data_IF_221888402640
#
_entry.id   IF_221888402640
#
_cell.length_a   1.000
_cell.length_b   1.000
_cell.length_c   1.000
_cell.angle_alpha   90.00
_cell.angle_beta   90.00
_cell.angle_gamma   90.00
#
_symmetry.space_group_name_H-M   'P 1'
#
loop_
_entity.id
_entity.type
_entity.pdbx_description
1 polymer ?
#
# COMPACT_ATOMS: atom_id res chain seq x y z
N UNK A 1 -0.01 16.79 -2.20
CA UNK A 1 0.24 15.52 -1.78
C UNK A 1 0.10 15.06 -0.34
N UNK A 2 -0.37 14.10 -0.07
CA UNK A 2 -1.16 13.63 0.74
C UNK A 2 -0.14 12.09 1.42
N UNK A 3 0.12 12.51 2.99
CA UNK A 3 1.22 11.38 3.41
C UNK A 3 0.54 10.86 4.87
N UNK A 4 0.22 9.87 4.98
CA UNK A 4 -0.02 9.38 6.48
C UNK A 4 0.37 7.54 6.42
N UNK A 5 0.28 7.41 8.02
CA UNK A 5 0.84 6.17 8.24
C UNK A 5 -0.59 5.14 8.21
N UNK A 6 -0.12 3.73 7.43
CA UNK A 6 -0.84 3.20 7.88
C UNK A 6 -0.72 1.85 8.68
N UNK A 7 -1.76 0.99 9.40
CA UNK A 7 -0.72 -0.28 10.15
C UNK A 7 -1.74 -1.91 8.98
N UNK A 8 -0.71 -2.26 8.72
CA UNK A 8 -0.92 -3.67 8.41
C UNK A 8 -1.88 -4.52 9.20
N UNK A 9 -2.72 -4.87 8.91
CA UNK A 9 -3.73 -5.51 9.63
C UNK A 9 -4.25 -7.21 9.24
N UNK A 10 -3.97 -7.17 8.11
CA UNK A 10 -3.71 -8.78 7.65
C UNK A 10 -3.19 -9.64 8.17
N UNK A 11 -3.01 -11.23 8.57
CA UNK A 11 -2.27 -11.71 9.30
C UNK A 11 -1.09 -12.25 8.80
N UNK A 12 -1.16 -12.32 6.89
CA UNK A 12 0.12 -12.53 6.18
C UNK A 12 0.69 -11.54 5.67
N UNK A 13 0.08 -10.43 6.39
CA UNK A 13 1.27 -9.17 5.58
C UNK A 13 0.87 -8.97 4.07
N UNK A 14 2.31 -7.76 3.96
CA UNK A 14 2.45 -7.61 2.72
C UNK A 14 3.08 -8.61 1.80
N UNK A 15 2.35 -10.20 1.57
CA UNK A 15 2.41 -11.24 0.84
C UNK A 15 2.11 -10.88 -0.65
N UNK A 16 2.38 -11.43 -1.30
CA UNK A 16 2.39 -11.82 -2.70
C UNK A 16 1.13 -11.32 -3.31
N UNK A 17 -0.48 -12.00 -2.62
CA UNK A 17 -1.20 -11.81 -3.09
C UNK A 17 -1.76 -10.66 -2.88
N UNK A 18 -1.64 -10.00 -1.51
CA UNK A 18 -1.46 -8.56 -1.25
C UNK A 18 -0.79 -7.54 -1.98
N UNK A 19 -0.10 -7.93 -2.25
CA UNK A 19 0.82 -6.88 -2.97
C UNK A 19 0.24 -6.66 -4.62
N UNK A 20 -0.40 -7.99 -4.92
CA UNK A 20 -1.03 -7.84 -6.42
C UNK A 20 -1.93 -7.11 -6.51
N UNK A 21 -2.63 -7.26 -5.60
CA UNK A 21 -3.97 -6.28 -4.82
C UNK A 21 -3.96 -5.00 -5.28
N UNK A 22 -3.06 -4.46 -4.02
CA UNK A 22 -2.14 -3.29 -4.04
C UNK A 22 -1.89 -2.62 -5.26
N UNK A 23 -1.01 -3.19 -5.86
CA UNK A 23 -1.05 -2.65 -7.43
C UNK A 23 -1.87 -2.75 -8.17
N UNK A 24 -2.71 -3.69 -8.24
CA UNK A 24 -4.19 -3.58 -9.22
C UNK A 24 -4.92 -2.09 -8.58
N UNK A 25 -5.02 -1.83 -7.64
CA UNK A 25 -5.64 -0.77 -6.76
C UNK A 25 -4.62 0.45 -7.56
N UNK A 26 -3.64 0.73 -7.16
CA UNK A 26 -2.31 1.83 -7.17
C UNK A 26 -2.51 2.21 -8.68
N UNK A 27 -2.78 1.17 -9.81
CA UNK A 27 -2.47 1.52 -11.19
C UNK A 27 -3.69 2.04 -12.12
N UNK A 28 -4.79 1.90 -10.99
CA UNK A 28 -6.31 2.62 -11.74
C UNK A 28 -6.30 4.59 -11.43
N UNK A 29 -5.14 4.70 -10.84
CA UNK A 29 -4.81 6.25 -10.36
C UNK A 29 -3.55 6.96 -11.16
N UNK A 30 -4.14 8.03 -11.44
CA UNK A 30 -2.46 8.87 -11.92
C UNK A 30 -1.28 9.37 -10.82
N UNK A 31 -1.74 9.27 -9.82
CA UNK A 31 -0.72 9.69 -8.68
C UNK A 31 0.55 8.76 -8.52
N UNK A 32 1.21 9.22 -7.99
CA UNK A 32 2.26 8.56 -8.14
C UNK A 32 2.16 7.97 -6.37
N UNK A 33 2.50 6.61 -6.25
CA UNK A 33 1.88 5.90 -4.69
C UNK A 33 3.21 5.24 -4.27
N UNK A 34 3.81 5.69 -3.25
CA UNK A 34 4.90 5.27 -2.50
C UNK A 34 4.94 4.80 -1.45
N UNK A 35 5.25 3.73 -0.80
CA UNK A 35 5.06 2.73 0.52
C UNK A 35 6.38 2.96 0.64
N UNK A 36 6.78 3.23 2.38
CA UNK A 36 8.13 3.13 3.11
C UNK A 36 7.69 2.46 4.71
N UNK A 37 8.41 1.43 4.51
CA UNK A 37 8.63 1.27 5.86
C UNK A 37 10.39 0.40 6.21
N UNK A 38 10.13 0.97 7.40
CA UNK A 38 11.99 1.17 7.87
C UNK A 38 12.78 2.55 6.60
N UNK A 39 13.99 1.54 5.99
CA UNK A 39 14.67 2.34 5.23
C UNK A 39 14.16 2.39 3.95
N UNK A 40 13.07 1.58 3.71
CA UNK A 40 13.10 0.93 2.13
C UNK A 40 11.62 1.44 1.62
N UNK A 41 11.75 2.09 0.60
CA UNK A 41 11.01 3.29 -0.41
C UNK A 41 10.66 2.13 -1.50
N UNK A 42 8.91 2.15 -2.03
CA UNK A 42 8.69 1.41 -2.70
C UNK A 42 7.72 1.59 -3.96
N UNK A 43 7.54 1.68 -4.85
CA UNK A 43 6.62 2.66 -5.54
C UNK A 43 5.48 1.12 -5.64
N UNK A 44 4.65 1.89 -5.44
CA UNK A 44 3.16 1.14 -4.66
C UNK A 44 2.75 -0.02 -6.55
N UNK A 45 3.01 0.77 -7.49
CA UNK A 45 2.41 0.36 -9.38
C UNK A 45 3.32 -0.75 -9.47
N UNK A 46 4.90 -1.77 -8.52
CA UNK A 46 5.83 -2.65 -8.57
C UNK A 46 5.68 -3.68 -7.68
N UNK A 47 5.12 -4.75 -7.98
CA UNK A 47 4.90 -5.94 -6.89
C UNK A 47 6.16 -6.17 -6.50
N UNK A 48 7.23 -6.69 -7.31
CA UNK A 48 8.60 -6.74 -6.40
C UNK A 48 9.01 -5.95 -5.63
N UNK A 49 8.54 -4.24 -5.62
CA UNK A 49 9.25 -2.89 -4.65
C UNK A 49 8.21 -4.18 -3.27
N UNK A 50 7.42 -4.35 -3.26
CA UNK A 50 6.11 -4.00 -2.47
C UNK A 50 6.62 -5.58 -1.73
N UNK A 51 6.81 -6.77 -2.40
CA UNK A 51 6.94 -7.85 -1.88
C UNK A 51 8.54 -8.11 -0.85
N UNK A 52 9.41 -6.97 -1.64
CA UNK A 52 10.56 -6.74 -0.73
C UNK A 52 10.78 -6.21 -0.05
N UNK A 53 9.22 -5.42 0.53
CA UNK A 53 9.29 -4.28 1.31
C UNK A 53 9.61 -5.14 3.02
N UNK A 54 9.00 -5.97 2.85
CA UNK A 54 8.80 -7.12 4.20
C UNK A 54 7.33 -6.39 5.14
N UNK A 55 6.40 -5.34 4.74
CA UNK A 55 5.63 -5.52 5.95
C UNK A 55 4.94 -6.16 6.45
N UNK A 56 4.66 -7.14 7.42
CA UNK A 56 4.20 -7.83 7.91
C UNK A 56 3.06 -7.29 9.17
N UNK A 57 2.28 -7.95 9.25
CA UNK A 57 1.02 -7.84 10.47
C UNK A 57 1.49 -6.50 11.16
N UNK A 58 0.74 -5.86 11.91
CA UNK A 58 1.26 -4.82 12.93
C UNK A 58 2.10 -3.57 12.70
N UNK A 59 2.88 -3.99 11.42
CA UNK A 59 3.98 -3.08 11.09
C UNK A 59 3.14 -1.81 10.44
N UNK A 60 3.54 -0.69 11.09
CA UNK A 60 2.89 0.61 10.21
C UNK A 60 3.55 1.02 8.80
N UNK A 61 3.39 1.10 8.18
CA UNK A 61 3.83 1.93 6.64
C UNK A 61 3.52 2.90 6.23
N UNK A 62 4.29 3.97 6.13
CA UNK A 62 4.25 4.97 5.29
C UNK A 62 3.63 5.18 3.94
N UNK A 63 2.68 5.90 3.70
CA UNK A 63 2.01 5.94 2.22
C UNK A 63 2.12 7.17 1.77
N UNK A 64 2.67 8.21 0.91
CA UNK A 64 3.29 8.80 0.33
C UNK A 64 2.33 9.02 -1.02
N UNK A 65 1.20 9.33 -1.49
CA UNK A 65 0.29 9.74 -2.48
C UNK A 65 0.14 11.62 -3.63
N UNK A 66 0.88 11.77 -4.73
CA UNK A 66 1.20 13.07 -4.95
C UNK A 66 0.21 12.74 -6.50
N UNK A 67 0.03 13.63 -6.72
CA UNK A 67 -1.01 13.66 -8.24
C UNK A 67 -2.14 14.29 -7.98
N UNK A 68 -2.65 14.64 -9.43
CA UNK A 68 -4.20 14.92 -9.48
C UNK A 68 -5.46 14.75 -8.97
N UNK A 69 -5.58 13.28 -9.06
CA UNK A 69 -5.80 12.32 -8.39
C UNK A 69 -5.79 11.47 -7.06
N UNK A 70 -4.89 12.48 -6.29
CA UNK A 70 -4.45 11.82 -4.91
C UNK A 70 -5.25 11.86 -3.84
N UNK A 71 -6.38 12.45 -3.60
CA UNK A 71 -7.23 12.01 -2.49
C UNK A 71 -7.79 11.19 -3.09
N UNK A 72 -8.08 10.41 -4.03
CA UNK A 72 -9.22 9.60 -4.46
C UNK A 72 -8.37 8.10 -4.89
N UNK A 73 -6.65 8.25 -5.04
CA UNK A 73 -6.08 7.31 -4.98
C UNK A 73 -5.77 7.26 -3.11
N UNK A 74 -5.35 7.77 -2.33
CA UNK A 74 -5.32 7.26 -1.19
C UNK A 74 -6.67 6.92 -0.32
N UNK A 75 -7.59 7.41 -0.82
CA UNK A 75 -8.88 6.61 -0.13
C UNK A 75 -8.76 4.90 -0.59
N UNK A 76 -8.66 5.10 -1.51
CA UNK A 76 -8.46 3.73 -1.96
C UNK A 76 -7.29 2.53 -1.64
N UNK A 77 -5.90 2.66 -1.31
CA UNK A 77 -5.66 2.35 -0.80
C UNK A 77 -5.66 2.25 0.96
N UNK A 78 -5.81 3.03 1.29
CA UNK A 78 -6.12 2.84 2.87
C UNK A 78 -7.16 2.10 2.48
N UNK A 79 -8.41 2.13 2.37
CA UNK A 79 -9.52 1.26 1.73
C UNK A 79 -9.26 -0.59 1.97
N UNK A 80 -8.24 -0.88 1.13
CA UNK A 80 -7.63 -1.89 0.79
C UNK A 80 -6.52 -2.82 2.14
N UNK A 81 -6.14 -1.74 2.99
CA UNK A 81 -5.19 -2.03 3.76
C UNK A 81 -6.47 -2.24 5.47
N UNK A 82 -7.32 -1.65 5.17
CA UNK A 82 -7.97 -1.48 6.16
C UNK A 82 -8.59 -2.82 6.29
N UNK A 83 -9.42 -2.87 5.01
CA UNK A 83 -9.98 -4.44 4.82
C UNK A 83 -8.95 -5.11 4.40
N UNK A 84 -7.67 -5.40 5.20
CA UNK A 84 -7.18 -6.58 5.36
C UNK A 84 -6.76 -6.98 3.78
N UNK A 85 -6.48 -6.02 2.56
CA UNK A 85 -6.42 -7.13 1.78
C UNK A 85 -7.98 -7.56 0.74
N UNK A 86 -8.96 -8.03 1.71
CA UNK A 86 -9.95 -8.94 1.42
C UNK A 86 -10.07 -9.91 1.46
N UNK A 87 -8.54 -10.24 3.08
CA UNK A 87 -8.36 -11.00 3.45
C UNK A 87 -9.44 -11.43 5.17
N UNK A 88 -9.85 -12.65 4.61
CA UNK A 88 -10.46 -13.02 6.55
C UNK A 88 -9.58 -12.76 7.38
N UNK A 89 -8.38 -12.69 7.56
CA UNK A 89 -7.42 -12.79 8.55
C UNK A 89 -6.20 -11.85 7.77
#
# INVERSE_FOLDING_TARGET
MIQKHLTIQNKLGLHTRAAAKLVDTAKKFQSKIELTHRDRTVDAKGIMGLITLGAQKDNVIDVMVSGEDEAEAFLAVEKLVNDKFHEKE
#
